data_IF_285250948802
#
_entry.id   IF_285250948802
#
_cell.length_a   1.000
_cell.length_b   1.000
_cell.length_c   1.000
_cell.angle_alpha   90.00
_cell.angle_beta   90.00
_cell.angle_gamma   90.00
#
_symmetry.space_group_name_H-M   'P 1'
#
loop_
_entity.id
_entity.type
_entity.pdbx_description
1 polymer ?
#
# COMPACT_ATOMS: atom_id res chain seq x y z
N UNK A 1 8.89 9.20 0.70
CA UNK A 1 7.43 9.88 -0.15
C UNK A 1 7.83 9.45 -1.30
N UNK A 2 7.25 9.31 -2.29
CA UNK A 2 7.31 8.89 -3.86
C UNK A 2 7.08 10.61 -4.45
N UNK A 3 7.24 10.29 -5.55
CA UNK A 3 6.92 11.49 -6.47
C UNK A 3 5.71 11.90 -6.86
N UNK A 4 5.24 10.82 -6.61
CA UNK A 4 3.94 10.57 -7.49
C UNK A 4 2.78 11.18 -6.04
N UNK A 5 3.53 10.36 -4.84
CA UNK A 5 2.51 10.50 -3.89
C UNK A 5 2.54 12.25 -3.20
N UNK A 6 3.78 12.97 -3.50
CA UNK A 6 3.79 14.54 -3.76
C UNK A 6 3.04 14.88 -4.48
N UNK A 7 2.95 14.59 -5.43
CA UNK A 7 2.01 15.44 -6.62
C UNK A 7 0.52 15.71 -6.05
N UNK A 8 0.05 14.27 -5.85
CA UNK A 8 -1.32 14.00 -5.67
C UNK A 8 -1.46 14.60 -4.53
N UNK A 9 -0.63 14.54 -3.52
CA UNK A 9 -0.98 15.23 -2.22
C UNK A 9 -0.91 17.10 -2.10
N UNK A 10 -0.32 16.96 -2.98
CA UNK A 10 -0.46 18.58 -3.52
C UNK A 10 -1.92 19.20 -3.82
N UNK A 11 -2.31 18.08 -4.71
CA UNK A 11 -3.91 19.24 -4.85
C UNK A 11 -4.85 18.77 -3.49
N UNK A 12 -4.60 18.03 -2.69
CA UNK A 12 -5.92 18.01 -1.45
C UNK A 12 -5.46 18.52 -0.18
N UNK A 13 -6.75 18.72 0.65
CA UNK A 13 -6.13 19.21 2.09
C UNK A 13 -5.68 18.57 2.96
N UNK A 14 -4.76 19.17 4.24
CA UNK A 14 -3.74 18.48 5.02
C UNK A 14 -4.42 17.07 5.83
N UNK A 15 -5.84 17.03 5.98
CA UNK A 15 -6.50 16.55 6.62
C UNK A 15 -7.20 15.56 5.37
N UNK A 16 -7.27 15.77 4.51
CA UNK A 16 -7.42 14.67 3.48
C UNK A 16 -6.42 13.84 3.00
N UNK A 17 -4.69 14.60 3.10
CA UNK A 17 -3.77 13.68 3.12
C UNK A 17 -3.39 13.19 3.86
N UNK A 18 -3.54 13.27 5.43
CA UNK A 18 -3.58 12.82 6.46
C UNK A 18 -4.26 11.05 6.85
N UNK A 19 -5.46 11.25 6.03
CA UNK A 19 -6.45 10.14 6.14
C UNK A 19 -5.80 9.30 4.64
N UNK A 20 -5.35 10.08 3.86
CA UNK A 20 -4.64 9.09 2.57
C UNK A 20 -3.90 7.88 3.20
N UNK A 21 -2.28 8.50 3.67
CA UNK A 21 -1.31 8.31 4.31
C UNK A 21 -1.88 7.21 5.18
N UNK A 22 -2.85 7.79 6.21
CA UNK A 22 -3.11 6.36 7.11
C UNK A 22 -3.84 5.34 6.55
N UNK A 23 -5.07 5.35 5.58
CA UNK A 23 -5.51 4.03 5.35
C UNK A 23 -4.59 3.37 3.78
N UNK A 24 -3.83 4.21 3.26
CA UNK A 24 -2.28 3.30 2.37
C UNK A 24 -1.54 2.51 3.55
N UNK A 25 -1.29 3.14 4.90
CA UNK A 25 -0.47 2.63 5.38
C UNK A 25 -1.09 0.96 5.87
N UNK A 26 -2.42 1.39 6.15
CA UNK A 26 -3.15 -0.61 6.24
C UNK A 26 -3.67 -1.34 4.99
N UNK A 27 -2.88 -0.95 4.06
CA UNK A 27 -3.06 -1.66 2.83
C UNK A 27 -1.36 -2.25 2.26
N UNK A 28 -1.38 -3.84 2.27
CA UNK A 28 -0.26 -4.17 2.32
C UNK A 28 -0.42 -5.13 0.88
N UNK A 29 1.06 -5.04 0.49
CA UNK A 29 1.42 -5.69 -0.67
C UNK A 29 2.22 -7.40 -0.05
N UNK A 30 1.50 -8.74 -0.11
CA UNK A 30 2.45 -9.53 -0.02
C UNK A 30 3.34 -10.59 -0.79
N UNK A 31 4.77 -10.15 -1.39
CA UNK A 31 4.93 -11.28 -2.22
C UNK A 31 4.87 -13.17 -2.17
N UNK A 32 3.84 -12.96 -2.97
CA UNK A 32 3.57 -15.03 -2.66
C UNK A 32 5.05 -16.08 -2.69
N UNK A 33 5.82 -15.69 -3.39
CA UNK A 33 7.23 -16.14 -3.24
C UNK A 33 8.25 -16.43 -2.23
N UNK A 34 8.55 -14.90 -1.98
CA UNK A 34 9.31 -14.77 -0.20
C UNK A 34 8.26 -14.41 0.91
N UNK A 35 7.11 -14.59 0.64
CA UNK A 35 6.24 -13.95 1.81
C UNK A 35 6.10 -12.81 2.92
N UNK A 36 7.57 -12.13 1.94
CA UNK A 36 7.85 -10.48 1.97
C UNK A 36 6.48 -9.69 2.16
N UNK A 37 6.28 -8.81 3.45
CA UNK A 37 5.10 -8.01 3.00
C UNK A 37 5.57 -6.27 3.53
N UNK A 38 4.84 -5.64 2.94
CA UNK A 38 5.34 -3.93 2.66
C UNK A 38 3.93 -3.21 2.38
N UNK A 39 3.64 -2.06 3.14
CA UNK A 39 2.54 -1.04 2.94
C UNK A 39 2.44 -0.65 1.35
N UNK A 40 1.43 -0.59 0.94
CA UNK A 40 1.49 0.34 -0.10
C UNK A 40 1.89 2.30 -0.09
N UNK A 41 1.66 2.71 0.87
CA UNK A 41 2.38 3.54 1.04
C UNK A 41 3.93 3.65 1.31
N UNK A 42 4.62 2.36 1.48
CA UNK A 42 6.11 2.66 1.83
C UNK A 42 6.75 2.29 0.12
N UNK A 43 5.85 1.55 -0.17
CA UNK A 43 6.23 1.61 -1.74
C UNK A 43 5.91 2.42 -2.49
N UNK A 44 5.59 3.88 -1.93
CA UNK A 44 5.26 5.23 -2.92
C UNK A 44 3.98 5.05 -3.53
N UNK A 45 3.00 3.89 -3.17
CA UNK A 45 1.37 3.78 -3.72
C UNK A 45 0.57 4.71 -2.83
N UNK A 46 -0.62 4.75 -3.50
CA UNK A 46 -1.52 5.19 -2.39
C UNK A 46 -2.95 4.57 -2.39
N UNK A 47 -3.43 4.41 -1.34
CA UNK A 47 -4.98 3.55 -1.78
C UNK A 47 -6.18 3.93 -0.66
N UNK A 48 -6.58 5.06 -0.99
CA UNK A 48 -7.53 5.63 -0.06
C UNK A 48 -9.12 5.73 -1.09
N UNK A 49 -9.73 5.26 0.34
CA UNK A 49 -11.49 4.71 -0.24
C UNK A 49 -11.50 3.68 -1.01
N UNK A 50 -10.13 2.54 -0.96
CA UNK A 50 -10.67 1.45 -1.99
C UNK A 50 -10.97 0.15 -1.12
N UNK A 51 -11.57 -0.33 -1.95
CA UNK A 51 -12.40 -2.02 -1.32
C UNK A 51 -11.87 -2.74 -2.36
N UNK A 52 -12.11 -3.63 -1.53
CA UNK A 52 -11.31 -5.50 -2.04
C UNK A 52 -10.47 -5.54 -2.12
N UNK A 53 -9.69 -6.85 -2.35
CA UNK A 53 -8.44 -7.69 -2.39
C UNK A 53 -8.03 -7.43 -4.04
N UNK A 54 -6.74 -7.94 -4.49
CA UNK A 54 -6.55 -7.56 -5.45
C UNK A 54 -4.85 -8.38 -5.41
N UNK A 55 -4.79 -9.06 -6.97
CA UNK A 55 -3.22 -10.10 -6.95
C UNK A 55 -2.64 -8.91 -8.38
N UNK A 56 -1.36 -8.36 -8.22
CA UNK A 56 -0.25 -7.47 -9.04
C UNK A 56 0.54 -8.46 -8.98
N UNK A 57 1.16 -8.62 -10.39
CA UNK A 57 2.11 -9.06 -11.06
C UNK A 57 3.40 -8.26 -10.98
N UNK A 58 4.18 -8.30 -10.19
CA UNK A 58 5.35 -7.18 -9.78
C UNK A 58 6.91 -7.60 -9.57
N UNK A 59 7.94 -6.79 -9.32
CA UNK A 59 8.94 -7.54 -9.25
C UNK A 59 8.64 -7.18 -7.67
N UNK A 60 9.30 -8.74 -6.93
CA UNK A 60 9.47 -8.21 -5.46
C UNK A 60 10.52 -6.72 -5.00
N UNK A 61 10.38 -6.00 -4.42
CA UNK A 61 11.59 -5.53 -3.46
C UNK A 61 12.70 -6.03 -2.39
N UNK A 62 12.01 -7.36 -2.10
CA UNK A 62 12.73 -7.75 -0.93
C UNK A 62 13.89 -9.07 -2.13
N UNK A 63 13.54 -9.73 -2.48
CA UNK A 63 13.93 -11.29 -3.52
C UNK A 63 14.26 -10.36 -5.07
N UNK A 64 14.05 -9.42 -5.16
CA UNK A 64 14.16 -9.06 -6.93
C UNK A 64 13.56 -9.48 -7.61
N UNK A 65 13.04 -10.90 -7.36
CA UNK A 65 12.12 -11.84 -8.73
C UNK A 65 10.86 -11.09 -8.83
N UNK A 66 10.09 -11.58 -10.07
CA UNK A 66 8.78 -11.43 -10.27
C UNK A 66 8.06 -12.37 -10.10
N UNK A 67 6.60 -12.04 -8.90
CA UNK A 67 5.76 -12.59 -8.51
C UNK A 67 4.66 -12.27 -9.19
N UNK A 68 3.40 -13.08 -8.50
CA UNK A 68 2.09 -12.49 -7.99
C UNK A 68 2.42 -11.81 -6.23
N UNK A 69 1.84 -10.88 -6.23
CA UNK A 69 1.95 -10.17 -5.14
C UNK A 69 0.44 -10.07 -4.62
N UNK A 70 0.11 -10.40 -3.40
CA UNK A 70 -1.44 -10.28 -3.10
C UNK A 70 -1.71 -9.20 -1.96
N UNK A 71 -2.52 -8.28 -2.65
CA UNK A 71 -3.10 -7.42 -1.79
C UNK A 71 -4.18 -7.52 -1.11
N UNK A 72 -4.22 -7.05 0.02
CA UNK A 72 -5.25 -6.73 1.24
C UNK A 72 -4.61 -6.07 2.23
N UNK A 73 -5.81 -5.65 2.74
CA UNK A 73 -5.75 -4.79 3.69
C UNK A 73 -6.29 -5.63 4.92
N UNK A 74 -4.78 -5.06 6.29
CA UNK A 74 -4.54 -5.35 7.12
C UNK A 74 -5.72 -4.73 8.14
N UNK A 75 -6.35 -5.57 9.14
CA UNK A 75 -7.36 -4.74 9.77
C UNK A 75 -6.80 -4.32 10.66
N UNK A 76 -6.56 -2.78 11.81
CA UNK A 76 -5.98 -3.02 12.79
C UNK A 76 -7.29 -3.95 13.17
N UNK A 77 -6.51 -4.54 14.72
CA UNK A 77 -7.07 -5.44 15.15
C UNK A 77 -7.89 -4.91 15.86
N UNK A 78 -9.32 -4.65 15.78
CA UNK A 78 -10.32 -4.04 16.73
C UNK A 78 -10.04 -4.55 18.19
N UNK A 79 -9.35 -3.92 19.11
CA UNK A 79 -8.79 -3.48 20.32
C UNK A 79 -10.24 -4.37 21.24
N UNK A 80 -9.97 -5.45 21.70
CA UNK A 80 -11.17 -6.74 22.58
C UNK A 80 -10.90 -5.50 24.03
#
# INVERSE_FOLDING_TARGET
>A
MSRLQKLILAFVSESNAKAMEAESRLWFLKCLRCAFEESVWDIGGIRWKAKGNSRNYRKCTNCKKRSWHQMYKKEAEPNL
#
